data_IF_443531100008
#
_entry.id   IF_443531100008
#
_cell.length_a   1.000
_cell.length_b   1.000
_cell.length_c   1.000
_cell.angle_alpha   90.00
_cell.angle_beta   90.00
_cell.angle_gamma   90.00
#
_symmetry.space_group_name_H-M   'P 1'
#
loop_
_entity.id
_entity.type
_entity.pdbx_description
1 polymer ?
#
# COMPACT_ATOMS: atom_id res chain seq x y z
N UNK A 1 -9.98 -1.23 19.42
CA UNK A 1 -10.46 -0.41 20.53
C UNK A 1 -11.31 -1.31 21.31
N UNK A 2 -11.83 -0.97 23.16
CA UNK A 2 -12.58 -1.88 23.97
C UNK A 2 -14.40 -1.74 23.61
N UNK A 3 -14.58 -1.19 22.22
CA UNK A 3 -15.95 -0.72 22.00
C UNK A 3 -16.08 -1.37 20.40
N UNK A 4 -17.12 -1.32 19.67
CA UNK A 4 -17.75 -1.72 18.56
C UNK A 4 -16.55 -0.84 17.47
N UNK A 5 -16.00 -0.29 17.27
CA UNK A 5 -15.29 0.46 16.67
C UNK A 5 -14.08 -0.78 16.38
N UNK A 6 -14.03 -0.85 14.41
CA UNK A 6 -12.85 -1.58 14.31
C UNK A 6 -11.72 -1.23 14.32
N UNK A 7 -10.59 -1.69 14.33
CA UNK A 7 -8.92 -1.78 14.46
C UNK A 7 -8.94 -0.98 13.18
N UNK A 8 -7.88 0.48 13.49
CA UNK A 8 -7.31 1.11 13.12
C UNK A 8 -5.65 0.54 13.06
N UNK A 9 -4.79 0.38 12.01
CA UNK A 9 -3.83 -0.17 11.59
C UNK A 9 -3.01 0.62 10.95
N UNK A 10 -1.64 0.76 10.81
CA UNK A 10 -0.86 1.13 9.79
C UNK A 10 -0.90 0.40 8.39
N UNK A 11 -0.64 1.12 7.76
CA UNK A 11 -0.69 -0.16 6.20
C UNK A 11 0.74 -0.64 5.68
N UNK A 12 0.78 -1.12 4.73
CA UNK A 12 2.07 -1.74 4.30
C UNK A 12 3.24 -1.67 4.26
N UNK A 13 4.21 -1.64 4.59
CA UNK A 13 5.73 -1.30 4.67
C UNK A 13 7.03 -1.65 3.29
N UNK A 14 6.82 -0.84 2.48
CA UNK A 14 7.26 -1.69 1.06
C UNK A 14 8.76 -2.13 1.17
N UNK A 15 9.83 -0.81 1.41
CA UNK A 15 11.31 -0.85 1.75
C UNK A 15 11.75 -1.80 0.28
N UNK A 16 11.53 -1.01 -0.86
CA UNK A 16 11.73 -1.41 -2.30
C UNK A 16 12.72 -0.71 -3.20
N UNK A 17 12.94 0.58 -3.05
CA UNK A 17 14.01 1.17 -3.50
C UNK A 17 13.65 1.56 -4.58
N UNK A 18 12.48 2.22 -4.87
CA UNK A 18 11.50 2.52 -6.39
C UNK A 18 11.38 1.18 -7.41
N UNK A 19 11.16 0.15 -6.83
CA UNK A 19 11.15 -1.60 -8.01
C UNK A 19 9.56 -1.96 -7.52
N UNK A 20 9.49 -1.83 -6.61
CA UNK A 20 7.60 -2.61 -6.49
C UNK A 20 6.25 -1.28 -6.45
N UNK A 21 6.96 -0.15 -6.22
CA UNK A 21 5.49 1.14 -6.11
C UNK A 21 6.17 2.00 -7.78
N UNK A 22 5.37 2.11 -8.41
CA UNK A 22 5.36 2.75 -9.68
C UNK A 22 4.16 3.64 -10.29
N UNK A 23 3.79 4.57 -11.16
CA UNK A 23 3.63 5.90 -11.90
C UNK A 23 2.43 4.90 -12.95
N UNK A 24 1.62 5.37 -13.82
CA UNK A 24 0.57 4.55 -14.86
C UNK A 24 1.56 4.18 -16.02
N UNK A 25 2.23 5.05 -16.33
CA UNK A 25 3.16 4.98 -17.55
C UNK A 25 3.98 3.93 -17.39
N UNK A 26 4.68 3.84 -15.90
CA UNK A 26 5.57 2.39 -15.76
C UNK A 26 4.82 1.46 -15.90
N UNK A 27 3.21 1.52 -15.29
CA UNK A 27 2.91 0.42 -14.93
C UNK A 27 2.02 -0.16 -16.59
N UNK A 28 1.46 0.83 -17.50
CA UNK A 28 1.24 0.91 -18.97
C UNK A 28 2.45 0.14 -19.63
N UNK A 29 3.91 0.26 -19.96
CA UNK A 29 5.06 -0.42 -20.06
C UNK A 29 5.21 -1.68 -19.96
N UNK A 30 5.08 -2.07 -18.66
CA UNK A 30 4.63 -3.15 -17.55
C UNK A 30 3.85 -4.33 -18.22
N UNK A 31 2.24 -3.78 -18.67
CA UNK A 31 1.12 -4.48 -19.55
C UNK A 31 1.57 -4.59 -21.21
N UNK A 32 2.21 -3.83 -21.95
CA UNK A 32 2.25 -3.45 -23.07
C UNK A 32 3.37 -5.05 -23.50
N UNK A 33 3.80 -5.44 -22.82
CA UNK A 33 4.97 -6.26 -22.94
C UNK A 33 4.53 -7.81 -22.52
N UNK A 34 3.35 -7.58 -21.93
CA UNK A 34 2.73 -9.10 -21.02
C UNK A 34 1.15 -8.85 -20.45
N UNK A 35 0.67 -9.25 -20.99
CA UNK A 35 -0.75 -8.69 -20.37
C UNK A 35 -1.08 -9.49 -19.22
N UNK A 36 -0.74 -10.62 -19.31
CA UNK A 36 -1.02 -11.50 -17.53
C UNK A 36 0.00 -10.85 -16.72
N UNK A 37 0.63 -9.98 -16.67
CA UNK A 37 1.17 -8.75 -15.39
C UNK A 37 0.30 -8.12 -14.77
N UNK A 38 -0.96 -8.30 -15.57
CA UNK A 38 -2.11 -6.94 -14.72
C UNK A 38 -2.98 -8.27 -13.19
N UNK A 39 -2.67 -9.22 -13.56
CA UNK A 39 -3.19 -9.50 -12.22
C UNK A 39 -1.95 -9.68 -11.24
N UNK A 40 -0.89 -8.67 -10.96
CA UNK A 40 0.22 -8.75 -10.24
C UNK A 40 0.15 -7.38 -9.55
N UNK A 41 -0.70 -6.60 -10.20
CA UNK A 41 -1.10 -5.06 -10.08
C UNK A 41 -2.30 -4.69 -9.38
N UNK A 42 -1.53 -3.64 -8.42
CA UNK A 42 -2.87 -3.33 -7.37
C UNK A 42 -2.71 -1.93 -7.04
N UNK A 43 -3.67 -1.28 -7.19
CA UNK A 43 -3.22 0.68 -6.65
C UNK A 43 -3.03 0.23 -5.31
N UNK A 44 -2.34 1.64 -5.19
CA UNK A 44 -1.46 1.47 -3.92
C UNK A 44 -1.51 3.16 -3.51
N UNK A 45 -2.04 3.03 -1.96
CA UNK A 45 -2.59 4.81 -1.73
C UNK A 45 -0.95 4.79 -0.64
N UNK A 46 -0.67 6.41 -0.31
CA UNK A 46 -0.21 6.81 0.83
C UNK A 46 -0.93 7.74 0.83
N UNK A 47 -0.88 8.59 1.69
CA UNK A 47 -1.34 9.91 2.13
C UNK A 47 -1.13 11.25 0.94
N UNK A 48 -0.45 11.58 0.40
CA UNK A 48 -0.20 12.52 -1.05
C UNK A 48 -1.23 11.80 -2.01
N UNK A 49 -0.71 10.45 -2.29
CA UNK A 49 -1.27 10.07 -3.12
C UNK A 49 -3.15 10.41 -2.84
N UNK A 50 -3.51 10.15 -1.81
CA UNK A 50 -4.83 9.43 -1.64
C UNK A 50 -5.25 11.74 -2.06
N UNK A 51 -4.67 12.52 -0.87
CA UNK A 51 -4.62 13.71 -0.96
C UNK A 51 -4.96 14.75 -2.18
N UNK A 52 -4.22 14.23 -3.27
CA UNK A 52 -4.27 14.92 -4.50
C UNK A 52 -4.80 14.14 -5.95
N UNK A 53 -5.32 12.98 -4.95
CA UNK A 53 -6.19 12.39 -6.40
C UNK A 53 -5.36 11.59 -7.17
N UNK A 54 -3.96 11.36 -6.62
CA UNK A 54 -3.03 10.61 -7.50
C UNK A 54 -2.97 8.98 -7.20
N UNK A 55 -3.39 8.24 -8.59
CA UNK A 55 -3.06 6.75 -8.66
C UNK A 55 -1.85 6.64 -8.99
N UNK A 56 -1.10 5.39 -7.92
CA UNK A 56 -0.15 4.55 -8.02
C UNK A 56 -0.03 3.54 -7.99
N UNK A 57 0.78 2.44 -8.71
CA UNK A 57 0.49 0.81 -8.58
C UNK A 57 1.32 0.33 -8.22
N UNK A 58 1.39 -0.90 -7.28
CA UNK A 58 2.37 -1.44 -6.89
C UNK A 58 2.25 -3.26 -7.39
N UNK A 59 3.26 -3.80 -7.77
CA UNK A 59 3.62 -5.50 -7.77
C UNK A 59 3.03 -6.11 -6.54
N UNK A 60 2.17 -6.82 -6.48
CA UNK A 60 1.33 -7.06 -5.28
C UNK A 60 1.13 -9.14 -5.55
N UNK A 61 2.48 -9.68 -4.69
CA UNK A 61 2.33 -11.08 -5.47
C UNK A 61 2.17 -11.78 -4.16
N UNK A 62 1.67 -12.54 -4.00
CA UNK A 62 1.73 -14.11 -3.09
C UNK A 62 2.48 -14.97 -3.07
N UNK A 63 3.04 -15.68 -2.14
CA UNK A 63 4.17 -16.90 -2.23
C UNK A 63 3.81 -17.47 -3.16
N UNK A 64 2.40 -18.18 -3.32
CA UNK A 64 1.98 -19.39 -4.66
C UNK A 64 2.31 -18.64 -6.18
N UNK A 65 2.11 -17.28 -5.89
CA UNK A 65 2.14 -16.64 -7.41
C UNK A 65 3.93 -16.02 -7.83
N UNK A 66 4.44 -16.51 -6.88
CA UNK A 66 5.81 -15.89 -6.78
C UNK A 66 6.47 -16.86 -8.07
N UNK A 67 6.77 -17.76 -8.29
CA UNK A 67 7.70 -18.44 -9.62
C UNK A 67 6.68 -18.05 -10.69
N UNK A 68 5.63 -18.04 -10.89
CA UNK A 68 4.61 -17.34 -11.94
C UNK A 68 5.00 -15.92 -12.29
N UNK A 69 4.86 -15.03 -11.77
CA UNK A 69 5.77 -13.69 -11.69
C UNK A 69 7.40 -13.98 -11.96
N UNK A 70 7.94 -14.53 -11.69
CA UNK A 70 9.47 -14.37 -11.88
C UNK A 70 9.37 -15.14 -13.17
N UNK A 71 8.85 -15.88 -13.86
CA UNK A 71 9.11 -16.15 -15.45
C UNK A 71 8.62 -15.59 -16.59
N UNK A 72 8.11 -13.88 -15.59
CA UNK A 72 8.33 -12.32 -16.44
C UNK A 72 9.62 -11.78 -15.88
N UNK A 73 10.12 -11.45 -17.48
CA UNK A 73 11.77 -11.14 -17.16
C UNK A 73 11.41 -9.54 -16.39
N UNK A 74 10.38 -8.90 -16.47
CA UNK A 74 10.80 -7.72 -16.18
C UNK A 74 10.32 -7.25 -14.69
N UNK A 75 9.10 -7.96 -14.30
CA UNK A 75 8.98 -8.17 -12.67
C UNK A 75 10.42 -9.22 -12.29
N UNK A 76 10.96 -10.13 -12.87
CA UNK A 76 12.15 -10.89 -12.24
C UNK A 76 13.07 -9.54 -11.60
N UNK A 77 13.36 -8.87 -13.04
CA UNK A 77 13.89 -7.68 -12.69
C UNK A 77 14.23 -6.83 -11.88
N UNK A 78 13.02 -6.46 -11.54
CA UNK A 78 12.48 -5.91 -10.49
C UNK A 78 12.38 -6.24 -8.97
N UNK A 79 12.33 -7.42 -8.88
CA UNK A 79 12.43 -8.80 -7.86
C UNK A 79 13.88 -8.79 -7.57
N UNK A 80 14.87 -8.58 -8.07
CA UNK A 80 16.25 -8.53 -7.85
C UNK A 80 16.79 -7.18 -7.74
N UNK A 81 16.42 -6.54 -8.14
CA UNK A 81 16.81 -5.19 -7.44
C UNK A 81 16.14 -4.87 -6.53
N UNK A 82 14.82 -5.09 -5.94
CA UNK A 82 14.50 -4.92 -4.65
C UNK A 82 15.22 -5.86 -3.69
N UNK A 83 16.00 -7.10 -3.70
CA UNK A 83 16.83 -7.94 -3.47
C UNK A 83 17.93 -7.58 -2.69
N UNK A 84 19.00 -7.03 -3.61
CA UNK A 84 19.95 -6.21 -3.84
C UNK A 84 19.77 -4.77 -2.74
N UNK A 85 18.76 -3.80 -3.24
CA UNK A 85 18.55 -2.94 -2.39
C UNK A 85 18.65 -3.32 -0.87
N UNK A 86 17.50 -4.13 -0.67
CA UNK A 86 17.26 -4.82 0.82
C UNK A 86 18.65 -5.12 1.64
N UNK A 87 19.29 -5.77 0.67
CA UNK A 87 21.02 -6.49 0.92
C UNK A 87 21.91 -5.25 1.53
N UNK A 88 21.73 -4.19 0.92
CA UNK A 88 22.48 -2.99 1.32
C UNK A 88 22.43 -2.53 2.77
N UNK A 89 20.59 -2.50 3.32
CA UNK A 89 20.49 -1.83 4.20
C UNK A 89 21.20 -2.58 5.55
N UNK A 90 21.13 -1.67 6.50
CA UNK A 90 22.23 -1.60 7.48
C UNK A 90 21.54 -2.25 8.81
N UNK A 91 20.16 -2.36 8.73
CA UNK A 91 18.80 -3.06 9.20
C UNK A 91 18.86 -4.39 8.95
N UNK A 92 19.26 -5.11 10.14
CA UNK A 92 19.03 -7.11 9.75
C UNK A 92 17.89 -7.53 9.23
N UNK A 93 17.20 -6.75 9.59
CA UNK A 93 15.50 -6.82 9.65
C UNK A 93 15.42 -7.11 7.53
N UNK A 94 15.42 -5.87 7.18
CA UNK A 94 15.59 -4.97 5.97
C UNK A 94 16.46 -6.59 5.19
N UNK A 95 17.73 -6.66 5.43
CA UNK A 95 18.66 -7.56 5.14
C UNK A 95 17.89 -9.33 4.77
N UNK A 96 17.15 -9.47 5.72
CA UNK A 96 16.61 -10.73 5.98
C UNK A 96 15.36 -10.83 4.68
N UNK A 97 14.38 -9.54 4.75
CA UNK A 97 13.42 -8.94 3.62
C UNK A 97 14.12 -9.59 2.26
N UNK A 98 15.19 -9.53 2.24
CA UNK A 98 15.88 -9.80 0.93
C UNK A 98 15.51 -11.00 0.04
N UNK A 99 15.12 -11.73 0.88
CA UNK A 99 15.01 -13.29 0.69
C UNK A 99 13.36 -13.54 -0.02
N UNK A 100 12.81 -12.67 0.42
CA UNK A 100 11.30 -12.02 -0.34
C UNK A 100 11.53 -11.01 -0.41
N UNK A 101 11.46 -11.09 -2.11
CA UNK A 101 11.89 -9.22 -2.78
C UNK A 101 10.33 -9.31 -3.44
N UNK A 102 9.21 -10.41 -3.26
CA UNK A 102 8.13 -9.97 -4.43
C UNK A 102 7.07 -9.76 -2.91
N UNK A 103 7.15 -9.57 -1.40
CA UNK A 103 6.52 -8.75 -0.29
C UNK A 103 7.15 -7.47 -0.20
N UNK A 104 6.32 -6.72 0.55
CA UNK A 104 6.23 -5.48 1.12
C UNK A 104 7.36 -6.26 2.69
N UNK A 105 8.41 -5.57 2.88
CA UNK A 105 8.94 -6.09 4.40
C UNK A 105 8.22 -5.86 5.35
N UNK A 106 6.74 -5.39 5.37
CA UNK A 106 5.84 -5.40 6.34
C UNK A 106 4.30 -5.79 5.59
N UNK A 107 3.89 -6.64 5.84
CA UNK A 107 2.17 -6.89 4.95
C UNK A 107 1.48 -6.69 6.36
N UNK A 108 0.33 -5.91 5.51
CA UNK A 108 -0.67 -5.68 6.78
C UNK A 108 -2.32 -6.35 5.79
N UNK A 109 -2.03 -6.55 4.73
CA UNK A 109 -2.98 -6.68 3.58
C UNK A 109 -3.32 -8.08 3.06
N UNK A 110 -4.18 -8.90 2.48
CA UNK A 110 -4.33 -9.58 1.72
C UNK A 110 -4.36 -8.88 0.24
N UNK A 111 -5.04 -7.54 0.11
CA UNK A 111 -4.78 -6.91 -1.28
C UNK A 111 -7.04 -7.41 -1.89
N UNK A 112 -7.11 -7.93 -1.12
CA UNK A 112 -9.12 -7.53 -1.62
C UNK A 112 -10.23 -7.03 -0.50
N UNK A 113 -9.79 -6.41 0.33
CA UNK A 113 -10.50 -6.03 1.46
C UNK A 113 -10.87 -4.64 0.95
N UNK A 114 -12.14 -4.22 1.04
CA UNK A 114 -12.57 -2.61 1.43
C UNK A 114 -11.97 -1.86 2.37
N UNK A 115 -11.23 -0.73 2.52
CA UNK A 115 -10.30 0.00 2.49
C UNK A 115 -10.66 1.37 2.74
N UNK A 116 -10.64 1.90 4.60
CA UNK A 116 -11.08 2.94 4.76
C UNK A 116 -9.77 3.29 4.72
N UNK A 117 -9.45 4.76 4.12
CA UNK A 117 -7.84 5.41 4.08
C UNK A 117 -8.09 6.16 5.04
N UNK A 118 -7.10 6.43 6.20
CA UNK A 118 -7.20 8.04 6.99
C UNK A 118 -5.37 8.56 7.02
N UNK A 119 -4.97 9.34 5.87
CA UNK A 119 -3.74 9.87 5.99
C UNK A 119 -3.39 10.50 7.20
N UNK A 120 -1.76 10.02 7.14
CA UNK A 120 -0.96 9.85 8.29
C UNK A 120 -0.59 11.25 8.79
N UNK A 121 -0.44 11.96 7.75
CA UNK A 121 0.04 13.71 7.14
C UNK A 121 -0.91 14.71 6.41
N UNK A 122 -2.05 15.41 6.89
CA UNK A 122 -2.26 16.57 5.94
C UNK A 122 -2.53 17.73 6.76
N UNK A 123 -2.74 19.17 6.02
CA UNK A 123 -2.68 20.18 6.45
C UNK A 123 -3.31 20.61 7.59
N UNK A 124 -3.11 21.03 8.60
CA UNK A 124 -3.75 21.72 9.93
C UNK A 124 -4.80 22.77 9.26
N UNK A 125 -4.64 23.44 8.29
CA UNK A 125 -5.95 24.24 7.93
C UNK A 125 -7.16 23.32 7.59
N UNK A 126 -7.15 22.46 7.36
CA UNK A 126 -8.45 21.21 7.13
C UNK A 126 -9.59 21.70 7.20
N UNK A 127 -10.91 21.76 7.46
CA UNK A 127 -12.05 21.78 8.81
C UNK A 127 -12.20 20.43 9.10
N UNK A 128 -11.94 19.09 8.27
CA UNK A 128 -12.05 17.68 8.21
C UNK A 128 -10.44 16.97 7.65
N UNK A 129 -10.62 16.10 8.53
CA UNK A 129 -9.43 14.79 8.08
C UNK A 129 -10.02 14.78 6.74
N UNK A 130 -9.18 14.48 5.86
CA UNK A 130 -9.19 14.00 4.47
C UNK A 130 -9.13 12.45 4.26
N UNK A 131 -10.12 11.50 5.20
CA UNK A 131 -10.51 10.07 5.06
C UNK A 131 -11.40 9.88 3.68
N UNK A 132 -11.52 8.53 3.48
CA UNK A 132 -12.34 8.00 2.87
C UNK A 132 -12.17 6.24 2.27
N UNK A 133 -13.34 5.94 1.59
CA UNK A 133 -13.20 4.88 0.61
C UNK A 133 -12.45 4.92 -0.39
N UNK A 134 -11.53 3.48 -0.10
CA UNK A 134 -10.45 3.36 -1.36
C UNK A 134 -11.61 2.05 -2.42
N UNK A 135 -11.42 2.25 -3.52
CA UNK A 135 -11.76 0.83 -4.61
C UNK A 135 -11.43 -0.31 -3.79
N UNK A 136 -11.97 -1.66 -3.95
CA UNK A 136 -11.58 -3.09 -3.88
C UNK A 136 -10.23 -3.44 -3.98
N UNK A 137 -9.47 -3.79 -2.73
CA UNK A 137 -7.99 -4.17 -3.17
C UNK A 137 -7.22 -3.49 -3.20
N UNK A 138 -6.92 -2.09 -3.02
CA UNK A 138 -6.02 -1.38 -2.77
C UNK A 138 -5.23 -1.51 -1.80
N UNK A 139 -4.33 -0.87 -2.13
CA UNK A 139 -2.86 -1.29 -1.05
C UNK A 139 -2.33 0.12 -0.74
N UNK A 140 -2.91 -0.07 1.09
CA UNK A 140 -1.69 1.06 1.79
C UNK A 140 -0.42 1.15 2.26
N UNK A 141 0.28 1.94 2.15
CA UNK A 141 1.53 1.86 2.47
C UNK A 141 1.48 2.60 3.76
N UNK A 142 2.46 2.32 4.46
CA UNK A 142 2.83 2.89 6.10
C UNK A 142 2.55 4.14 6.10
N UNK A 143 2.89 5.18 5.28
CA UNK A 143 2.52 6.45 5.08
C UNK A 143 0.81 6.96 5.41
N UNK A 144 0.05 6.28 5.46
CA UNK A 144 -1.34 6.14 5.89
C UNK A 144 -1.31 5.31 7.33
N UNK A 145 -3.11 5.08 7.54
CA UNK A 145 -4.12 4.42 8.32
C UNK A 145 -4.84 3.80 7.52
N UNK A 146 -5.37 2.55 8.25
CA UNK A 146 -6.31 1.88 7.10
C UNK A 146 -7.50 1.32 8.08
N UNK A 147 -8.62 1.31 7.87
CA UNK A 147 -9.62 0.26 8.34
C UNK A 147 -10.02 -0.56 7.27
N UNK A 148 -9.89 -2.08 7.54
CA UNK A 148 -10.04 -2.93 6.82
C UNK A 148 -11.17 -3.76 6.90
N UNK A 149 -12.11 -3.79 5.87
CA UNK A 149 -13.62 -4.29 5.93
C UNK A 149 -14.57 -3.63 6.98
N UNK A 150 -14.06 -2.62 7.65
CA UNK A 150 -14.52 -1.85 8.53
C UNK A 150 -16.44 -1.35 7.96
N UNK A 151 -17.27 -1.51 8.64
CA UNK A 151 -18.45 -0.43 8.52
C UNK A 151 -18.29 0.72 8.54
N UNK A 152 -18.93 1.18 7.00
CA UNK A 152 -18.57 3.00 7.03
C UNK A 152 -19.06 3.67 8.29
N UNK A 153 -20.03 2.92 9.12
CA UNK A 153 -19.86 4.40 10.18
C UNK A 153 -18.66 4.53 10.96
N UNK A 154 -17.66 3.53 11.01
CA UNK A 154 -16.32 4.07 11.87
C UNK A 154 -15.76 5.58 11.43
N UNK A 155 -16.07 5.61 9.92
CA UNK A 155 -15.81 6.76 8.56
C UNK A 155 -16.10 8.35 9.54
N UNK A 156 -17.57 8.02 9.43
CA UNK A 156 -18.12 8.88 10.36
C UNK A 156 -18.19 9.90 11.46
N UNK A 157 -17.37 8.68 12.19
CA UNK A 157 -16.51 9.25 13.62
C UNK A 157 -15.26 9.88 13.22
N UNK A 158 -14.36 9.33 12.54
CA UNK A 158 -13.23 9.86 11.89
C UNK A 158 -13.21 11.29 11.10
N UNK A 159 -14.39 11.46 10.30
CA UNK A 159 -14.41 12.22 9.57
C UNK A 159 -15.46 14.04 10.11
N UNK A 160 -15.90 12.97 11.70
CA UNK A 160 -16.44 14.24 12.42
C UNK A 160 -15.32 15.70 12.62
N UNK A 161 -16.05 16.42 13.45
CA UNK A 161 -15.36 17.56 13.72
C UNK A 161 -14.57 17.41 14.93
N UNK A 162 -15.73 16.50 15.56
CA UNK A 162 -15.31 16.20 17.57
C UNK A 162 -14.16 15.49 16.99
N UNK A 163 -13.49 14.52 16.11
CA UNK A 163 -12.42 13.56 15.98
C UNK A 163 -10.88 14.26 15.81
N UNK A 164 -11.31 15.72 14.99
CA UNK A 164 -10.80 16.45 14.71
C UNK A 164 -9.98 17.13 15.86
N UNK A 165 -11.29 18.04 16.85
CA UNK A 165 -10.34 18.84 17.98
C UNK A 165 -9.76 17.65 18.94
N UNK A 166 -10.68 16.47 18.62
CA UNK A 166 -9.72 15.04 19.98
C UNK A 166 -8.16 14.84 19.69
N UNK A 167 -8.02 14.74 18.15
CA UNK A 167 -6.47 14.67 17.87
C UNK A 167 -5.72 16.03 17.53
N UNK A 168 -5.92 17.17 17.81
CA UNK A 168 -5.89 18.18 17.26
C UNK A 168 -4.81 18.76 18.51
#
# INVERSE_FOLDING_TARGET
PADERSQMDAGGKPVEGGNLLFAEEEKQRLVEGNVDVVKFLKRVYGASEYIRGEVRFCLWISDSQEQEAKSNSDINCKLNAVAAFRLKSPKAATKKGAAWPHKFEEVKQIGNEVVTIVPKVSSESREYLPVGLLPRGSIVTDLAFALYDAPLWNMALIASRLHLVWIG
#
